data_IF_571184539132
#
_entry.id   IF_571184539132
#
_cell.length_a   1.000
_cell.length_b   1.000
_cell.length_c   1.000
_cell.angle_alpha   90.00
_cell.angle_beta   90.00
_cell.angle_gamma   90.00
#
_symmetry.space_group_name_H-M   'P 1'
#
loop_
_entity.id
_entity.type
_entity.pdbx_description
1 polymer ?
#
# COMPACT_ATOMS: atom_id res chain seq x y z
N UNK A 1 -22.63 2.17 54.17
CA UNK A 1 -23.17 2.20 52.84
C UNK A 1 -22.40 3.43 51.65
N UNK A 2 -22.03 4.02 52.30
CA UNK A 2 -21.72 5.18 51.43
C UNK A 2 -20.30 5.07 50.44
N UNK A 3 -19.40 4.40 51.35
CA UNK A 3 -17.92 3.71 51.02
C UNK A 3 -18.19 2.83 49.69
N UNK A 4 -19.01 1.97 49.73
CA UNK A 4 -19.05 0.83 48.90
C UNK A 4 -19.78 1.55 47.25
N UNK A 5 -20.87 2.35 47.16
CA UNK A 5 -21.50 3.01 46.65
C UNK A 5 -20.07 4.33 45.85
N UNK A 6 -19.72 5.06 46.58
CA UNK A 6 -18.52 5.87 46.06
C UNK A 6 -17.22 4.78 45.06
N UNK A 7 -17.18 3.57 45.93
CA UNK A 7 -16.13 3.28 44.67
C UNK A 7 -16.82 2.60 43.59
N UNK A 8 -18.46 2.04 44.01
CA UNK A 8 -18.74 2.06 42.31
C UNK A 8 -18.79 2.82 41.28
N UNK A 9 -19.43 4.47 41.52
CA UNK A 9 -19.31 5.54 41.33
C UNK A 9 -17.65 5.41 40.64
N UNK A 10 -16.67 5.55 41.10
CA UNK A 10 -15.29 5.94 40.66
C UNK A 10 -14.92 5.00 39.94
N UNK A 11 -15.05 3.42 40.29
CA UNK A 11 -15.01 2.58 38.59
C UNK A 11 -15.94 2.41 37.67
N UNK A 12 -16.88 2.96 37.77
CA UNK A 12 -17.60 3.52 36.15
C UNK A 12 -17.46 4.64 35.85
N UNK A 13 -16.58 5.70 36.67
CA UNK A 13 -16.30 6.81 35.74
C UNK A 13 -15.00 6.50 35.18
N UNK A 14 -14.18 5.39 35.76
CA UNK A 14 -12.75 5.26 35.04
C UNK A 14 -13.27 4.54 34.23
N UNK A 15 -14.01 3.22 34.06
CA UNK A 15 -14.40 2.51 32.35
C UNK A 15 -14.89 3.50 31.39
N UNK A 16 -15.76 4.73 31.79
CA UNK A 16 -15.86 5.67 31.02
C UNK A 16 -15.16 6.50 30.35
N UNK A 17 -13.94 7.06 31.10
CA UNK A 17 -12.49 7.42 30.98
C UNK A 17 -11.74 6.49 29.83
N UNK A 18 -12.05 5.22 30.13
CA UNK A 18 -10.76 4.21 29.20
C UNK A 18 -11.67 4.01 27.83
N UNK A 19 -13.04 4.02 27.86
CA UNK A 19 -13.71 3.83 26.70
C UNK A 19 -13.12 4.73 25.80
N UNK A 20 -13.83 6.10 26.74
CA UNK A 20 -13.25 7.31 25.81
C UNK A 20 -12.04 7.61 24.68
N UNK A 21 -10.72 7.34 25.56
CA UNK A 21 -9.52 6.94 25.04
C UNK A 21 -9.63 6.21 23.93
N UNK A 22 -10.20 4.84 24.69
CA UNK A 22 -10.13 3.95 23.25
C UNK A 22 -10.66 4.13 22.04
N UNK A 23 -11.98 4.49 22.63
CA UNK A 23 -13.11 4.71 21.28
C UNK A 23 -12.10 6.36 20.47
N UNK A 24 -11.28 7.25 20.77
CA UNK A 24 -10.93 8.57 20.44
C UNK A 24 -9.81 8.33 19.39
N UNK A 25 -8.91 6.85 20.12
CA UNK A 25 -7.92 6.48 19.83
C UNK A 25 -7.77 5.60 17.88
N UNK A 26 -9.01 4.77 18.02
CA UNK A 26 -9.42 4.04 17.10
C UNK A 26 -10.23 5.08 16.19
N UNK A 27 -10.53 5.90 16.34
CA UNK A 27 -11.37 6.46 15.40
C UNK A 27 -10.34 7.43 14.28
N UNK A 28 -9.09 8.01 15.52
CA UNK A 28 -7.91 9.15 14.83
C UNK A 28 -7.11 8.25 14.42
N UNK A 29 -7.07 7.41 13.07
CA UNK A 29 -6.17 7.06 12.05
C UNK A 29 -5.59 7.96 11.71
N UNK A 30 -3.95 8.67 12.05
CA UNK A 30 -3.49 9.44 11.23
C UNK A 30 -2.66 9.30 10.06
N UNK A 31 -2.45 7.81 10.05
CA UNK A 31 -1.76 6.79 9.24
C UNK A 31 -2.37 5.99 8.61
N UNK A 32 -1.44 5.64 6.82
CA UNK A 32 -1.78 4.23 6.33
C UNK A 32 -0.32 3.30 6.43
N UNK A 33 -0.68 2.16 6.75
CA UNK A 33 0.44 1.49 6.88
C UNK A 33 0.08 0.51 5.42
N UNK A 34 1.70 0.78 4.48
CA UNK A 34 1.59 0.04 3.99
C UNK A 34 2.98 -1.31 3.74
N UNK A 35 2.87 -2.20 3.22
CA UNK A 35 4.04 -3.28 3.14
C UNK A 35 4.12 -3.78 2.01
N UNK A 36 6.07 -2.97 1.29
CA UNK A 36 6.10 -2.66 0.08
C UNK A 36 6.85 -4.28 -0.31
N UNK A 37 7.25 -4.70 -1.15
CA UNK A 37 8.20 -5.62 -1.32
C UNK A 37 8.91 -5.42 -2.66
N UNK A 38 10.53 -5.72 -2.69
CA UNK A 38 11.10 -5.23 -3.99
C UNK A 38 12.13 -6.52 -3.96
N UNK A 39 12.82 -6.43 -4.80
CA UNK A 39 13.72 -7.44 -5.04
C UNK A 39 14.89 -7.05 -4.28
N UNK A 40 15.77 -7.62 -4.13
CA UNK A 40 17.40 -7.57 -3.35
C UNK A 40 18.11 -7.77 -4.46
N UNK A 41 19.12 -6.79 -5.26
CA UNK A 41 19.86 -7.18 -6.37
C UNK A 41 21.09 -7.44 -5.53
N UNK A 42 21.54 -7.62 -4.53
CA UNK A 42 22.58 -8.56 -4.09
C UNK A 42 22.40 -10.22 -3.54
N UNK A 43 21.27 -10.20 -2.48
CA UNK A 43 20.91 -11.66 -2.70
C UNK A 43 20.13 -12.18 -3.51
N UNK A 44 19.27 -11.66 -4.82
CA UNK A 44 18.35 -11.71 -5.58
C UNK A 44 16.65 -12.47 -4.38
N UNK A 45 16.48 -11.94 -3.22
CA UNK A 45 15.79 -12.27 -2.27
C UNK A 45 14.76 -10.97 -2.56
N UNK A 46 13.29 -11.26 -1.89
CA UNK A 46 12.07 -10.20 -1.73
C UNK A 46 12.53 -9.40 -0.47
N UNK A 47 12.84 -8.49 -0.42
CA UNK A 47 12.84 -7.42 0.71
C UNK A 47 11.56 -6.82 1.33
N UNK A 48 11.31 -6.52 2.35
CA UNK A 48 9.94 -6.11 2.82
C UNK A 48 10.42 -4.75 3.49
N UNK A 49 9.21 -3.94 3.05
CA UNK A 49 9.82 -2.29 3.36
C UNK A 49 8.20 -1.89 4.20
N UNK A 50 8.25 -1.51 5.12
CA UNK A 50 6.90 -0.90 6.53
C UNK A 50 7.49 0.90 6.08
N UNK A 51 5.91 1.28 5.20
CA UNK A 51 5.74 2.76 5.36
C UNK A 51 4.24 2.93 6.03
N UNK A 52 4.73 4.43 6.84
CA UNK A 52 3.68 4.73 7.33
C UNK A 52 3.40 6.16 6.90
N UNK A 53 1.87 6.26 5.91
CA UNK A 53 2.30 7.25 5.17
C UNK A 53 1.03 8.04 5.96
N UNK A 54 0.95 9.13 5.73
CA UNK A 54 -0.21 10.26 6.33
C UNK A 54 -1.78 9.94 5.41
N UNK A 55 -2.52 9.85 6.19
CA UNK A 55 -3.99 9.72 5.60
C UNK A 55 -4.25 10.67 4.48
N UNK A 56 -4.24 10.10 3.37
CA UNK A 56 -4.86 11.11 1.98
C UNK A 56 -6.48 11.16 1.94
N UNK A 57 -6.89 12.20 2.60
CA UNK A 57 -8.68 11.59 2.48
C UNK A 57 -9.20 12.65 0.73
N UNK A 58 -8.20 12.74 0.13
CA UNK A 58 -8.69 13.52 -1.42
C UNK A 58 -8.65 12.92 -2.19
N UNK A 59 -7.64 11.18 -1.82
CA UNK A 59 -7.42 10.21 -2.82
C UNK A 59 -7.95 8.87 -2.61
N UNK A 60 -8.78 8.19 -3.68
CA UNK A 60 -8.77 6.81 -3.18
C UNK A 60 -7.42 5.91 -2.59
N UNK A 61 -7.78 4.91 -1.27
CA UNK A 61 -6.32 4.27 -0.76
C UNK A 61 -5.55 3.62 -1.77
N UNK A 62 -5.95 3.52 -3.76
CA UNK A 62 -5.14 2.69 -4.05
C UNK A 62 -4.68 3.33 -4.62
N UNK A 63 -4.92 4.52 -5.49
CA UNK A 63 -4.00 5.53 -5.98
C UNK A 63 -2.97 5.79 -5.35
N UNK A 64 -3.24 6.78 -3.64
CA UNK A 64 -2.39 6.60 -3.26
C UNK A 64 -1.59 5.39 -2.87
N UNK A 65 -1.76 4.22 -2.79
CA UNK A 65 -0.91 2.91 -2.53
C UNK A 65 0.53 2.79 -3.76
N UNK A 66 -0.07 3.42 -5.06
CA UNK A 66 0.19 3.21 -6.06
C UNK A 66 1.48 4.28 -6.34
N UNK A 67 1.06 5.78 -5.47
CA UNK A 67 2.23 7.02 -5.47
C UNK A 67 3.31 6.49 -5.02
N UNK A 68 2.83 6.12 -3.71
CA UNK A 68 3.91 5.23 -2.85
C UNK A 68 4.90 4.55 -3.52
N UNK A 69 4.19 3.58 -4.14
CA UNK A 69 4.91 2.04 -4.68
C UNK A 69 6.04 2.50 -5.94
N UNK A 70 5.27 3.74 -6.26
CA UNK A 70 6.28 4.42 -7.52
C UNK A 70 7.20 5.39 -7.31
N UNK A 71 7.59 5.62 -5.67
CA UNK A 71 8.99 6.41 -5.06
C UNK A 71 9.70 5.43 -4.88
N UNK A 72 9.45 4.47 -5.13
CA UNK A 72 11.17 2.99 -4.92
C UNK A 72 11.31 2.92 -4.00
N UNK A 73 12.06 1.98 -3.87
CA UNK A 73 12.53 1.46 -2.30
C UNK A 73 13.60 2.19 -1.50
N UNK A 74 13.55 2.19 0.08
CA UNK A 74 14.30 2.99 0.42
C UNK A 74 15.56 2.33 0.51
N UNK A 75 15.75 1.23 0.17
CA UNK A 75 16.57 0.27 0.48
C UNK A 75 17.20 0.60 -1.14
N UNK A 76 18.75 1.13 -0.93
CA UNK A 76 19.74 1.11 -2.02
C UNK A 76 19.96 0.10 -3.28
N UNK A 77 20.00 -1.05 -2.21
CA UNK A 77 20.21 -2.68 -2.73
C UNK A 77 19.06 -3.42 -3.48
N UNK A 78 17.69 -2.43 -2.96
CA UNK A 78 16.35 -2.81 -3.83
C UNK A 78 16.63 -2.19 -5.06
N UNK A 79 15.99 -3.31 -6.21
CA UNK A 79 15.46 -2.98 -7.54
C UNK A 79 14.47 -1.72 -7.62
N UNK A 80 14.09 -0.23 -7.80
CA UNK A 80 13.49 0.30 -8.47
C UNK A 80 12.69 -0.31 -9.67
N UNK A 81 11.98 -0.49 -10.13
CA UNK A 81 10.83 -0.91 -11.01
C UNK A 81 10.35 -0.01 -11.30
N UNK A 82 10.20 1.36 -11.15
CA UNK A 82 9.55 2.61 -11.34
C UNK A 82 10.51 3.36 -11.27
N UNK A 83 10.63 3.92 -12.85
CA UNK A 83 11.68 5.74 -12.74
C UNK A 83 10.60 6.35 -11.60
N UNK A 84 11.75 7.38 -10.94
CA UNK A 84 11.55 8.40 -10.13
C UNK A 84 10.51 9.51 -11.06
N UNK A 85 9.78 9.94 -10.10
CA UNK A 85 9.49 11.50 -10.65
C UNK A 85 8.29 10.77 -11.73
N UNK A 86 7.88 9.40 -11.83
CA UNK A 86 7.11 9.29 -12.89
C UNK A 86 5.48 9.42 -12.25
N UNK A 87 4.64 9.75 -12.96
CA UNK A 87 3.29 10.13 -12.26
C UNK A 87 2.08 8.83 -12.85
N UNK A 88 1.32 8.25 -12.06
CA UNK A 88 -0.13 7.42 -12.30
C UNK A 88 -0.71 8.05 -13.11
N UNK A 89 -1.04 7.92 -14.30
CA UNK A 89 -1.87 8.33 -15.46
C UNK A 89 -3.99 8.33 -14.91
N UNK A 90 -4.05 6.85 -14.36
CA UNK A 90 -4.98 6.77 -13.94
C UNK A 90 -5.53 5.41 -13.00
N UNK A 91 -5.75 5.53 -11.88
CA UNK A 91 -6.05 4.32 -11.10
C UNK A 91 -7.92 4.00 -10.40
N UNK A 92 -8.47 3.14 -10.44
CA UNK A 92 -9.83 3.25 -10.15
C UNK A 92 -10.16 1.53 -10.08
N UNK A 93 -11.19 1.44 -8.97
CA UNK A 93 -11.81 0.01 -8.65
C UNK A 93 -13.29 0.60 -9.10
N UNK A 94 -13.64 -0.94 -10.10
CA UNK A 94 -15.21 -1.06 -10.32
C UNK A 94 -15.11 -2.68 -10.30
N UNK A 95 -16.17 -3.13 -9.27
CA UNK A 95 -16.87 -4.39 -8.57
C UNK A 95 -15.93 -4.86 -7.92
N UNK A 96 -14.98 -4.26 -7.39
CA UNK A 96 -13.79 -4.63 -6.27
C UNK A 96 -12.50 -5.90 -7.46
N UNK A 97 -12.91 -5.10 -8.60
CA UNK A 97 -11.75 -4.87 -9.60
C UNK A 97 -10.46 -3.63 -9.78
N UNK A 98 -9.55 -3.91 -9.46
CA UNK A 98 -8.69 -2.42 -9.22
C UNK A 98 -8.25 -2.28 -11.46
N UNK A 99 -8.14 -1.06 -11.26
CA UNK A 99 -7.57 -0.85 -12.83
C UNK A 99 -6.42 0.43 -12.90
N UNK A 100 -5.47 0.20 -12.76
CA UNK A 100 -4.46 1.20 -12.72
C UNK A 100 -3.71 1.34 -14.19
N UNK A 101 -3.50 2.38 -14.65
CA UNK A 101 -2.76 3.00 -16.35
C UNK A 101 -1.43 3.23 -15.55
N UNK A 102 -0.12 2.86 -15.77
CA UNK A 102 1.01 3.68 -15.57
C UNK A 102 1.56 4.01 -17.39
N UNK A 103 2.85 5.48 -16.74
CA UNK A 103 3.39 6.10 -17.87
C UNK A 103 4.64 4.60 -18.47
N UNK A 104 4.43 5.01 -19.74
CA UNK A 104 5.69 4.13 -20.49
C UNK A 104 7.05 4.19 -19.76
N UNK A 105 7.30 4.82 -19.28
CA UNK A 105 8.69 5.07 -18.41
C UNK A 105 8.71 3.90 -17.42
N UNK A 106 7.47 3.03 -16.91
CA UNK A 106 7.67 2.03 -16.09
C UNK A 106 8.23 0.86 -16.60
N UNK A 107 7.80 0.45 -18.07
CA UNK A 107 8.29 -0.17 -18.45
C UNK A 107 10.02 -0.03 -19.17
N UNK A 108 10.41 1.02 -19.38
CA UNK A 108 11.53 1.68 -19.86
C UNK A 108 12.77 1.35 -17.72
N UNK A 109 12.11 1.32 -17.19
CA UNK A 109 12.80 1.40 -16.07
C UNK A 109 12.63 0.21 -15.93
N UNK A 110 12.49 -1.25 -16.07
CA UNK A 110 12.52 -2.23 -15.63
C UNK A 110 13.97 -3.01 -16.03
N UNK A 111 14.89 -3.21 -14.95
CA UNK A 111 16.37 -3.72 -15.30
C UNK A 111 15.66 -5.07 -15.50
N UNK A 112 17.05 -5.56 -16.51
CA UNK A 112 17.39 -7.12 -17.04
C UNK A 112 17.71 -8.17 -15.93
N UNK A 113 17.83 -7.80 -14.95
CA UNK A 113 17.13 -9.21 -13.68
C UNK A 113 16.21 -9.04 -13.44
N UNK A 114 14.81 -8.18 -14.15
CA UNK A 114 13.89 -9.03 -13.23
C UNK A 114 13.06 -9.62 -14.49
N UNK A 115 12.68 -10.26 -14.59
CA UNK A 115 12.21 -10.81 -15.22
C UNK A 115 10.59 -11.02 -15.57
N UNK A 116 10.00 -10.76 -16.48
CA UNK A 116 8.37 -10.20 -16.59
C UNK A 116 7.37 -11.23 -15.62
N UNK A 117 7.84 -12.40 -14.80
CA UNK A 117 7.30 -13.42 -14.06
C UNK A 117 7.16 -12.74 -12.71
N UNK A 118 8.66 -12.15 -12.37
CA UNK A 118 9.03 -11.57 -11.19
C UNK A 118 8.28 -10.69 -10.83
N UNK A 119 8.20 -9.67 -12.02
CA UNK A 119 7.47 -8.31 -11.86
C UNK A 119 6.08 -8.44 -11.64
N UNK A 120 5.61 -9.31 -12.29
CA UNK A 120 3.61 -10.21 -12.45
C UNK A 120 3.83 -10.36 -10.85
N UNK A 121 4.59 -11.13 -10.21
CA UNK A 121 4.31 -11.60 -8.46
C UNK A 121 4.98 -10.44 -7.74
N UNK A 122 6.07 -9.56 -7.87
CA UNK A 122 5.73 -8.53 -7.27
C UNK A 122 4.74 -7.31 -7.25
N UNK A 123 3.99 -7.35 -8.48
CA UNK A 123 3.33 -6.01 -8.29
C UNK A 123 1.95 -6.57 -7.59
N UNK A 124 2.02 -8.08 -8.46
CA UNK A 124 0.40 -8.71 -7.54
C UNK A 124 0.68 -8.90 -5.80
N UNK A 125 2.31 -9.04 -5.56
CA UNK A 125 2.14 -9.46 -4.31
C UNK A 125 1.94 -7.92 -3.34
N UNK A 126 2.61 -6.49 -3.88
CA UNK A 126 2.51 -5.62 -3.30
C UNK A 126 0.96 -5.01 -3.38
N UNK A 127 0.19 -5.07 -4.33
CA UNK A 127 -0.84 -4.93 -4.71
C UNK A 127 -1.86 -5.57 -3.28
N UNK A 128 -2.46 -6.84 -3.67
CA UNK A 128 -2.76 -7.98 -2.33
C UNK A 128 -2.59 -7.77 -1.06
N UNK A 129 -1.57 -7.76 -1.05
CA UNK A 129 -0.91 -7.39 0.44
C UNK A 129 -1.54 -5.57 1.28
N UNK A 130 -1.34 -4.84 -0.07
CA UNK A 130 -2.37 -3.39 1.18
C UNK A 130 -3.84 -3.28 0.22
N UNK A 131 -4.12 -3.60 -0.24
CA UNK A 131 -5.08 -3.49 -1.32
C UNK A 131 -6.21 -4.70 -1.08
N UNK A 132 -6.05 -5.32 -0.08
CA UNK A 132 -7.13 -6.58 0.53
C UNK A 132 -8.34 -6.70 0.19
N UNK A 133 -9.37 -5.81 0.19
CA UNK A 133 -10.73 -6.09 -0.42
C UNK A 133 -10.75 -5.99 -1.98
N UNK A 134 -9.65 -6.06 -2.73
CA UNK A 134 -9.51 -6.45 -4.45
C UNK A 134 -9.92 -7.70 -4.47
N UNK A 135 -10.39 -7.82 -5.71
CA UNK A 135 -10.57 -9.35 -6.50
C UNK A 135 -9.46 -10.00 -7.18
N UNK A 136 -9.34 -8.84 -8.08
CA UNK A 136 -8.67 -8.33 -9.26
C UNK A 136 -8.09 -7.59 -9.34
N UNK A 137 -6.50 -7.21 -10.34
CA UNK A 137 -6.10 -6.29 -10.50
C UNK A 137 -5.52 -6.35 -11.80
N UNK A 138 -5.76 -5.16 -13.03
CA UNK A 138 -5.42 -5.06 -14.41
C UNK A 138 -4.63 -3.83 -14.59
N UNK A 139 -3.14 -3.81 -15.03
CA UNK A 139 -2.38 -3.06 -14.45
C UNK A 139 -1.78 -3.20 -16.39
N UNK A 140 -1.88 -1.54 -17.25
CA UNK A 140 -1.52 -0.61 -17.72
C UNK A 140 -0.34 -0.22 -17.65
N UNK A 141 0.21 -0.09 -18.98
CA UNK A 141 1.25 1.12 -19.44
C UNK A 141 0.73 1.53 -20.98
N UNK A 142 0.13 3.04 -20.46
CA UNK A 142 -0.02 3.78 -21.42
C UNK A 142 -1.70 3.43 -22.51
N UNK A 143 -2.13 2.22 -21.45
CA UNK A 143 -3.94 1.77 -22.10
C UNK A 143 -3.09 0.59 -23.04
N UNK A 144 -2.21 -0.02 -22.73
CA UNK A 144 -1.83 -1.48 -22.99
C UNK A 144 -1.13 -2.29 -21.81
N UNK A 145 -1.87 -3.56 -21.21
CA UNK A 145 -1.98 -4.24 -20.50
C UNK A 145 -0.20 -4.57 -20.27
N UNK A 146 0.04 -4.82 -19.16
CA UNK A 146 1.64 -4.71 -18.94
C UNK A 146 2.28 -5.81 -19.17
N UNK A 147 1.20 -7.10 -18.61
CA UNK A 147 2.03 -8.40 -19.03
C UNK A 147 2.04 -9.18 -20.26
N UNK A 148 1.22 -7.96 -21.33
CA UNK A 148 1.29 -8.40 -22.82
C UNK A 148 2.93 -7.74 -23.12
N UNK A 149 3.43 -6.46 -22.47
CA UNK A 149 4.31 -6.34 -23.27
C UNK A 149 5.53 -6.66 -22.36
N UNK A 150 5.48 -7.63 -21.14
CA UNK A 150 6.75 -7.97 -20.50
C UNK A 150 7.08 -9.62 -21.34
N UNK A 151 6.02 -10.39 -22.02
CA UNK A 151 6.48 -11.56 -22.70
C UNK A 151 7.25 -11.19 -23.90
N UNK A 152 7.67 -9.82 -24.20
CA UNK A 152 9.16 -9.88 -25.39
C UNK A 152 9.97 -10.26 -24.52
#
# INVERSE_FOLDING_TARGET
MNYIKTKIVLAFLLLLIIGTVLFTSVLNKKHDRYVLFFKNSITGKVDTEIRYVPVQNIKEPEAAFFEELMLGPVNHHCFSFIPAGSKLLSCFVKEGILYADLPASFIDGIKEELDSEEIRKLLQKNIFTNCKHLKAAYIFAEGTEIYELLKK
#
